data_IF_106305337112
#
_entry.id   IF_106305337112
#
_cell.length_a   1.000
_cell.length_b   1.000
_cell.length_c   1.000
_cell.angle_alpha   90.00
_cell.angle_beta   90.00
_cell.angle_gamma   90.00
#
_symmetry.space_group_name_H-M   'P 1'
#
loop_
_entity.id
_entity.type
_entity.pdbx_description
1 polymer ?
#
# COMPACT_ATOMS: atom_id res chain seq x y z
N UNK A 1 -5.31 -8.83 -17.69
CA UNK A 1 -4.11 -9.19 -18.07
C UNK A 1 -3.26 -9.93 -17.42
N UNK A 2 -3.00 -10.61 -16.63
CA UNK A 2 -2.09 -9.97 -15.55
C UNK A 2 -1.09 -11.27 -15.71
N UNK A 3 -1.30 -12.38 -15.84
CA UNK A 3 -0.42 -13.47 -16.21
C UNK A 3 0.48 -13.93 -17.76
N UNK A 4 0.06 -12.97 -18.64
CA UNK A 4 0.23 -12.85 -19.95
C UNK A 4 1.65 -12.81 -20.28
N UNK A 5 2.41 -12.36 -19.64
CA UNK A 5 4.08 -11.95 -19.50
C UNK A 5 4.98 -13.01 -18.43
N UNK A 6 4.27 -13.34 -17.82
CA UNK A 6 4.90 -14.71 -16.60
C UNK A 6 5.77 -15.41 -17.07
N UNK A 7 6.85 -15.27 -17.19
CA UNK A 7 8.51 -16.57 -17.23
C UNK A 7 7.81 -18.09 -17.35
N UNK A 8 7.46 -18.65 -17.73
CA UNK A 8 7.09 -20.04 -17.01
C UNK A 8 7.93 -21.30 -17.98
N UNK A 9 8.05 -22.55 -17.26
CA UNK A 9 8.70 -23.70 -18.14
C UNK A 9 8.13 -23.74 -18.92
N UNK A 10 8.70 -24.05 -20.06
CA UNK A 10 8.25 -24.65 -21.36
C UNK A 10 8.34 -26.39 -21.31
N UNK A 11 9.36 -26.87 -20.28
CA UNK A 11 8.98 -28.41 -20.30
C UNK A 11 8.68 -29.39 -19.41
N UNK A 12 7.59 -28.10 -18.18
CA UNK A 12 6.87 -28.70 -17.36
C UNK A 12 5.43 -28.20 -17.91
N UNK A 13 4.49 -28.58 -17.47
CA UNK A 13 3.04 -27.94 -17.51
C UNK A 13 2.24 -28.50 -18.55
N UNK A 14 2.39 -29.38 -19.62
CA UNK A 14 1.87 -29.68 -21.25
C UNK A 14 1.91 -31.30 -20.48
N UNK A 15 0.67 -31.75 -19.44
CA UNK A 15 0.67 -32.89 -18.98
C UNK A 15 0.17 -34.57 -19.84
N UNK A 16 -0.70 -33.68 -21.47
CA UNK A 16 -0.64 -34.75 -22.01
C UNK A 16 -0.05 -34.42 -23.13
N UNK A 17 0.89 -33.44 -23.63
CA UNK A 17 2.16 -33.68 -24.63
C UNK A 17 1.24 -33.12 -25.85
N UNK A 18 0.39 -32.51 -25.78
CA UNK A 18 -0.73 -32.25 -26.70
C UNK A 18 -0.21 -30.69 -27.33
N UNK A 19 0.57 -29.79 -26.56
CA UNK A 19 0.95 -27.95 -26.65
C UNK A 19 0.49 -26.95 -26.08
N UNK A 20 -0.42 -27.44 -25.36
CA UNK A 20 -1.52 -26.35 -24.69
C UNK A 20 -1.05 -26.69 -22.95
N UNK A 21 -1.13 -26.17 -22.15
CA UNK A 21 0.04 -25.95 -21.28
C UNK A 21 -1.47 -25.99 -20.04
N UNK A 22 -1.49 -26.98 -19.44
CA UNK A 22 -2.91 -27.30 -17.90
C UNK A 22 -2.19 -26.12 -16.62
N UNK A 23 -0.73 -26.22 -16.43
CA UNK A 23 0.16 -25.97 -15.49
C UNK A 23 0.78 -25.12 -15.26
N UNK A 24 1.33 -23.80 -15.54
CA UNK A 24 2.19 -22.94 -15.01
C UNK A 24 3.15 -22.94 -13.86
N UNK A 25 4.52 -23.06 -14.39
CA UNK A 25 5.68 -23.28 -13.62
C UNK A 25 6.30 -22.16 -13.83
N UNK A 26 6.42 -21.38 -12.55
CA UNK A 26 7.36 -20.27 -12.40
C UNK A 26 8.76 -20.93 -12.07
N UNK A 27 9.59 -19.82 -12.25
CA UNK A 27 10.78 -19.68 -11.57
C UNK A 27 11.41 -19.41 -10.63
N UNK A 28 11.86 -19.52 -9.84
CA UNK A 28 12.02 -18.57 -8.67
C UNK A 28 11.44 -18.71 -6.96
N UNK A 29 11.65 -18.55 -5.77
CA UNK A 29 10.63 -18.05 -5.07
C UNK A 29 10.26 -16.47 -4.73
N UNK A 30 9.05 -16.60 -4.32
CA UNK A 30 8.57 -14.68 -4.43
C UNK A 30 8.02 -14.93 -2.81
N UNK A 31 8.28 -16.34 -1.65
CA UNK A 31 7.64 -15.96 -0.37
C UNK A 31 8.50 -16.60 0.27
N UNK A 32 8.29 -16.68 1.56
CA UNK A 32 9.32 -17.35 2.73
C UNK A 32 8.22 -18.76 3.17
N UNK A 33 8.76 -19.72 3.58
CA UNK A 33 7.72 -20.98 4.20
C UNK A 33 7.98 -21.40 5.51
N UNK A 34 7.24 -21.67 6.36
CA UNK A 34 7.69 -22.20 7.80
C UNK A 34 7.29 -23.59 7.93
N UNK A 35 8.05 -24.54 7.87
CA UNK A 35 7.61 -26.04 8.34
C UNK A 35 7.79 -26.30 9.66
N UNK A 36 7.27 -27.41 10.11
CA UNK A 36 6.90 -28.09 11.03
C UNK A 36 7.98 -29.32 11.17
N UNK A 37 7.79 -29.47 12.64
CA UNK A 37 9.01 -30.82 12.88
C UNK A 37 8.36 -31.94 12.32
N UNK A 38 6.91 -32.19 11.22
CA UNK A 38 6.46 -32.86 10.63
C UNK A 38 6.47 -32.81 9.12
N UNK A 39 7.39 -31.68 9.10
CA UNK A 39 7.07 -31.71 7.59
C UNK A 39 5.56 -31.25 7.24
N UNK A 40 4.71 -30.19 7.27
CA UNK A 40 3.45 -29.93 7.22
C UNK A 40 3.90 -28.34 7.15
N UNK A 41 3.85 -27.64 6.14
CA UNK A 41 3.54 -26.53 5.69
C UNK A 41 2.71 -25.79 6.89
N UNK A 42 3.26 -24.74 7.82
CA UNK A 42 2.93 -24.25 9.57
C UNK A 42 2.05 -22.97 8.59
N UNK A 43 3.04 -22.24 7.60
CA UNK A 43 2.67 -20.61 6.99
C UNK A 43 3.81 -20.59 5.45
N UNK A 44 2.63 -19.85 4.76
CA UNK A 44 3.25 -19.40 3.61
C UNK A 44 3.64 -17.57 3.42
N UNK A 45 3.76 -17.34 3.53
CA UNK A 45 4.43 -15.79 3.11
C UNK A 45 3.45 -15.25 1.75
N UNK A 46 3.09 -15.99 1.11
CA UNK A 46 2.14 -16.20 -0.57
C UNK A 46 2.86 -14.55 -0.88
N UNK A 47 2.35 -13.27 -1.66
CA UNK A 47 2.87 -12.58 -1.86
C UNK A 47 3.34 -10.59 -1.06
N UNK A 48 3.53 -11.23 0.45
CA UNK A 48 3.78 -10.56 1.41
C UNK A 48 5.12 -9.56 1.04
N UNK A 49 5.91 -10.01 0.44
CA UNK A 49 6.94 -9.09 -0.14
C UNK A 49 6.70 -8.41 -1.29
N UNK A 50 6.04 -8.86 -2.41
CA UNK A 50 6.01 -7.56 -3.21
C UNK A 50 4.69 -6.82 -2.86
N UNK A 51 3.92 -6.82 -2.19
CA UNK A 51 3.09 -5.92 -1.64
C UNK A 51 3.49 -4.76 -0.29
N UNK A 52 4.90 -5.73 0.20
CA UNK A 52 5.61 -4.55 1.25
C UNK A 52 6.58 -3.80 0.61
N UNK A 53 7.28 -4.58 -1.27
CA UNK A 53 8.01 -3.56 -1.62
C UNK A 53 7.60 -2.77 -2.32
N UNK A 54 6.01 -2.82 -2.99
CA UNK A 54 4.90 -2.02 -3.82
C UNK A 54 4.77 -0.99 -3.06
N UNK A 55 4.81 -1.13 -1.77
CA UNK A 55 4.70 0.17 -0.85
C UNK A 55 5.64 0.65 0.29
N UNK A 56 6.48 0.21 0.41
CA UNK A 56 7.69 0.79 1.42
C UNK A 56 8.82 1.81 0.07
N UNK A 57 8.84 0.63 -0.76
CA UNK A 57 10.15 1.17 -2.08
C UNK A 57 9.69 1.02 -3.12
N UNK A 58 8.51 1.93 -3.87
CA UNK A 58 7.80 1.92 -4.88
C UNK A 58 8.51 1.94 -6.18
N UNK A 59 9.54 3.08 -6.21
CA UNK A 59 10.48 3.34 -7.51
C UNK A 59 10.90 2.37 -7.74
N UNK A 60 10.95 0.92 -6.81
CA UNK A 60 12.06 -0.09 -7.20
C UNK A 60 11.23 -1.24 -7.39
N UNK A 61 10.01 -1.36 -7.52
CA UNK A 61 9.09 -2.19 -7.24
C UNK A 61 9.74 -3.37 -8.08
N UNK A 62 9.63 -4.64 -7.73
CA UNK A 62 10.16 -5.48 -8.80
C UNK A 62 10.93 -5.37 -9.84
N UNK A 63 11.94 -4.55 -9.80
CA UNK A 63 13.35 -4.04 -10.00
C UNK A 63 14.30 -5.02 -10.10
N UNK A 64 15.38 -4.38 -10.88
CA UNK A 64 16.68 -4.65 -10.49
C UNK A 64 17.87 -4.46 -9.38
N UNK A 65 16.94 -3.37 -8.41
CA UNK A 65 17.44 -2.70 -7.64
C UNK A 65 17.74 -1.12 -8.12
N UNK A 66 17.19 -0.56 -9.15
CA UNK A 66 17.27 0.47 -9.61
C UNK A 66 15.70 1.24 -10.20
N UNK A 67 15.98 2.39 -9.70
CA UNK A 67 14.31 3.25 -10.86
C UNK A 67 14.45 2.99 -11.83
N UNK A 68 15.44 2.76 -12.59
CA UNK A 68 15.13 2.43 -13.97
C UNK A 68 14.65 1.57 -14.33
N UNK A 69 14.81 0.26 -13.85
CA UNK A 69 14.16 -1.16 -13.71
C UNK A 69 13.28 -1.43 -13.22
N UNK A 70 12.17 -0.18 -12.88
CA UNK A 70 10.95 -0.98 -12.32
C UNK A 70 10.00 -1.40 -13.24
N UNK A 71 9.33 -2.66 -11.73
CA UNK A 71 8.25 -3.48 -12.65
C UNK A 71 9.48 -4.39 -13.49
N UNK A 72 10.35 -4.42 -14.18
CA UNK A 72 11.03 -5.16 -15.08
C UNK A 72 10.36 -6.83 -14.32
N UNK A 73 10.49 -6.80 -13.32
CA UNK A 73 10.99 -8.44 -12.96
C UNK A 73 9.37 -9.42 -12.10
N UNK A 74 8.41 -8.65 -12.37
CA UNK A 74 6.86 -8.87 -11.90
C UNK A 74 6.70 -10.07 -13.21
N UNK A 75 7.07 -9.88 -14.49
CA UNK A 75 6.63 -11.04 -15.15
C UNK A 75 8.14 -12.15 -15.20
N UNK A 76 8.74 -11.88 -14.24
CA UNK A 76 10.14 -12.72 -14.14
C UNK A 76 9.76 -13.80 -12.41
N UNK A 77 11.14 -13.65 -11.76
CA UNK A 77 11.46 -14.04 -9.91
C UNK A 77 10.72 -12.97 -9.16
N UNK A 78 10.07 -11.44 -9.46
CA UNK A 78 9.74 -10.73 -8.23
C UNK A 78 11.03 -10.20 -7.96
N UNK A 79 10.87 -10.33 -6.39
CA UNK A 79 11.95 -9.95 -5.51
C UNK A 79 12.82 -10.89 -5.36
N UNK A 80 12.95 -11.88 -5.23
CA UNK A 80 14.03 -12.88 -5.35
C UNK A 80 14.52 -13.35 -3.86
N UNK A 81 13.75 -13.44 -2.82
CA UNK A 81 14.53 -14.01 -1.90
C UNK A 81 15.58 -15.50 -1.70
N UNK A 82 16.81 -14.84 -1.20
CA UNK A 82 17.88 -15.85 -1.39
C UNK A 82 18.29 -16.50 0.24
N UNK A 83 18.65 -15.02 1.07
CA UNK A 83 18.91 -15.55 2.24
C UNK A 83 18.13 -15.59 3.54
N UNK A 84 18.26 -16.38 4.36
CA UNK A 84 17.46 -16.61 5.70
C UNK A 84 18.69 -16.49 6.63
N UNK A 85 18.02 -16.57 7.68
CA UNK A 85 18.45 -16.52 9.35
C UNK A 85 16.99 -16.25 10.11
N UNK A 86 17.49 -17.20 11.69
CA UNK A 86 16.92 -16.91 12.57
C UNK A 86 17.32 -16.08 13.59
N UNK A 87 16.78 -15.53 14.75
CA UNK A 87 17.03 -15.16 16.22
C UNK A 87 16.29 -14.44 16.86
N UNK A 88 17.02 -15.03 18.36
CA UNK A 88 16.06 -14.46 19.48
C UNK A 88 16.52 -13.47 19.56
N UNK A 89 15.79 -12.85 20.12
CA UNK A 89 15.50 -10.86 20.69
C UNK A 89 14.43 -10.79 21.83
N UNK A 90 14.99 -10.87 22.76
CA UNK A 90 14.27 -10.73 23.81
C UNK A 90 12.73 -11.26 24.49
N UNK A 91 13.07 -12.71 24.24
CA UNK A 91 12.05 -13.99 24.54
C UNK A 91 11.14 -13.77 22.96
N UNK A 92 11.59 -13.49 21.74
CA UNK A 92 10.58 -13.57 20.69
C UNK A 92 11.36 -13.98 19.41
N UNK A 93 11.32 -14.79 18.40
CA UNK A 93 12.01 -15.55 17.67
C UNK A 93 12.05 -14.80 16.16
N UNK A 94 12.55 -14.31 15.49
CA UNK A 94 12.33 -13.48 14.16
C UNK A 94 13.22 -14.25 12.94
N UNK A 95 12.48 -14.15 12.38
CA UNK A 95 13.32 -14.49 10.58
C UNK A 95 13.77 -13.04 9.85
N UNK A 96 14.65 -12.80 9.41
CA UNK A 96 15.40 -11.99 8.44
C UNK A 96 15.77 -12.94 7.24
N UNK A 97 14.84 -12.03 5.94
CA UNK A 97 14.77 -12.45 4.88
C UNK A 97 15.45 -11.19 4.02
N UNK A 98 16.72 -12.02 3.13
CA UNK A 98 17.35 -10.88 2.15
C UNK A 98 16.18 -11.29 0.70
N UNK A 99 16.27 -9.67 0.15
CA UNK A 99 15.59 -10.17 -1.50
C UNK A 99 16.94 -9.52 -2.32
N UNK A 100 17.23 -10.64 -3.48
CA UNK A 100 18.18 -10.25 -3.89
C UNK A 100 18.07 -8.98 -5.33
N UNK A 101 16.87 -8.89 -5.79
CA UNK A 101 16.92 -8.12 -6.87
C UNK A 101 16.14 -6.65 -6.46
N UNK A 102 14.90 -6.74 -5.71
CA UNK A 102 14.59 -5.40 -5.17
C UNK A 102 15.13 -5.33 -4.16
N UNK A 103 16.04 -5.43 -3.60
CA UNK A 103 16.97 -5.44 -2.21
C UNK A 103 16.03 -5.62 -1.30
N UNK A 104 16.79 -5.03 0.19
CA UNK A 104 16.30 -5.12 1.05
C UNK A 104 16.11 -6.60 2.09
N UNK A 105 15.78 -6.21 3.43
CA UNK A 105 15.64 -7.08 4.45
C UNK A 105 14.26 -6.96 4.90
N UNK A 106 13.45 -7.92 4.55
CA UNK A 106 12.34 -8.41 5.16
C UNK A 106 12.54 -8.95 6.84
N UNK A 107 11.69 -8.60 7.54
CA UNK A 107 11.63 -9.56 8.95
C UNK A 107 10.85 -9.54 9.64
N UNK A 108 10.31 -10.89 9.77
CA UNK A 108 9.59 -11.52 10.60
C UNK A 108 9.35 -12.00 12.06
N UNK A 109 8.38 -11.40 12.64
CA UNK A 109 8.31 -12.42 14.02
C UNK A 109 7.56 -13.82 13.73
N UNK A 110 8.42 -14.59 14.28
CA UNK A 110 8.35 -16.24 13.94
C UNK A 110 7.83 -16.87 15.18
N UNK A 111 7.84 -16.39 16.16
CA UNK A 111 7.65 -16.83 17.68
C UNK A 111 6.46 -17.93 17.73
N UNK A 112 5.51 -17.42 16.79
CA UNK A 112 4.35 -18.36 16.57
C UNK A 112 4.30 -18.96 15.54
N UNK A 113 5.00 -20.04 15.32
CA UNK A 113 5.46 -19.77 13.54
C UNK A 113 4.24 -21.05 12.66
N UNK A 114 3.11 -20.51 13.23
CA UNK A 114 1.88 -21.00 12.27
C UNK A 114 0.99 -19.38 12.29
N UNK A 115 1.67 -18.84 12.80
CA UNK A 115 0.83 -17.04 11.92
C UNK A 115 2.35 -16.12 12.49
N UNK A 116 3.04 -16.20 11.84
CA UNK A 116 4.04 -14.81 11.64
C UNK A 116 3.83 -13.61 10.79
N UNK A 117 4.22 -12.56 11.48
CA UNK A 117 4.11 -11.51 11.62
C UNK A 117 4.64 -10.39 11.35
N UNK A 118 5.15 -9.90 10.14
CA UNK A 118 5.55 -8.78 9.74
C UNK A 118 5.83 -8.30 10.80
N UNK A 119 7.53 -8.00 10.18
CA UNK A 119 8.10 -6.63 11.59
C UNK A 119 8.48 -5.66 10.97
N UNK A 120 9.45 -5.66 9.74
CA UNK A 120 10.05 -4.49 8.91
C UNK A 120 10.64 -4.73 7.50
N UNK A 121 10.92 -3.72 7.12
CA UNK A 121 11.46 -4.39 5.73
C UNK A 121 12.70 -3.15 5.94
N UNK A 122 13.89 -3.25 5.68
CA UNK A 122 14.91 -2.15 5.82
C UNK A 122 15.27 -2.06 4.47
N UNK A 123 15.14 -0.87 3.45
CA UNK A 123 16.05 -1.24 2.32
C UNK A 123 17.36 -0.94 2.58
N UNK A 124 18.21 -1.85 1.46
CA UNK A 124 19.44 -1.36 1.51
C UNK A 124 20.15 -0.04 1.51
N UNK A 125 21.44 0.13 1.70
CA UNK A 125 22.30 1.50 1.65
C UNK A 125 22.46 1.61 0.14
N UNK A 126 22.51 2.92 -0.73
CA UNK A 126 22.36 2.74 -2.53
C UNK A 126 23.40 1.21 -2.63
N UNK A 127 24.94 1.59 -2.07
CA UNK A 127 25.63 0.75 -2.43
C UNK A 127 25.80 -0.27 -2.42
N UNK A 128 25.03 -1.08 -1.24
CA UNK A 128 24.96 -2.34 -1.39
C UNK A 128 23.62 -2.92 -2.04
N UNK A 129 24.36 -4.21 -2.69
CA UNK A 129 23.55 -4.23 -3.63
C UNK A 129 23.32 -5.71 -3.74
N UNK A 130 21.94 -6.32 -3.71
CA UNK A 130 21.65 -8.19 -4.03
C UNK A 130 22.44 -8.93 -2.34
N UNK A 131 21.56 -8.52 -1.48
CA UNK A 131 21.52 -9.47 -0.47
C UNK A 131 21.58 -11.23 -1.22
N UNK A 132 22.50 -12.37 -0.17
CA UNK A 132 22.15 -13.88 -0.23
C UNK A 132 22.61 -14.44 0.70
N UNK A 133 23.76 -13.94 1.28
CA UNK A 133 24.13 -14.47 2.98
C UNK A 133 23.45 -13.51 4.08
N UNK A 134 22.56 -14.06 5.16
CA UNK A 134 22.28 -13.40 6.54
C UNK A 134 22.77 -14.33 7.57
N UNK A 135 23.57 -13.85 8.73
CA UNK A 135 23.57 -14.08 9.22
C UNK A 135 23.37 -12.96 10.63
N UNK A 136 22.42 -13.99 11.76
CA UNK A 136 22.29 -13.52 13.08
C UNK A 136 23.45 -13.34 14.15
N UNK A 137 23.47 -12.94 14.51
CA UNK A 137 24.57 -12.56 15.90
C UNK A 137 24.16 -11.99 17.18
N UNK A 138 23.56 -12.97 18.20
CA UNK A 138 22.92 -12.69 19.49
C UNK A 138 23.43 -11.71 20.29
N UNK A 139 23.37 -10.82 21.23
CA UNK A 139 23.72 -9.58 21.74
C UNK A 139 24.81 -10.41 22.49
N UNK A 140 24.53 -11.62 23.28
CA UNK A 140 25.70 -12.14 24.18
C UNK A 140 27.13 -12.75 23.39
N UNK A 141 26.62 -12.76 21.82
CA UNK A 141 28.19 -12.98 21.19
C UNK A 141 28.52 -11.77 20.71
N UNK A 142 28.08 -10.59 20.36
CA UNK A 142 28.36 -9.26 19.86
C UNK A 142 28.84 -8.05 21.37
N UNK A 143 30.48 -8.16 20.76
CA UNK A 143 31.24 -6.53 21.67
C UNK A 143 30.37 -5.42 21.96
N UNK A 144 29.18 -5.22 20.89
CA UNK A 144 28.48 -3.96 21.24
C UNK A 144 27.15 -4.58 22.33
N UNK A 145 27.51 -5.64 22.67
CA UNK A 145 26.23 -5.79 23.55
C UNK A 145 24.52 -5.55 23.15
N UNK A 146 24.46 -5.37 21.50
CA UNK A 146 23.28 -5.69 20.73
C UNK A 146 22.90 -6.74 19.80
N UNK A 147 22.44 -7.33 19.67
CA UNK A 147 22.00 -8.50 18.48
C UNK A 147 22.64 -7.81 17.22
N UNK A 148 23.43 -8.31 15.96
CA UNK A 148 23.70 -8.25 14.89
C UNK A 148 23.07 -8.59 13.95
N UNK A 149 23.08 -8.07 12.86
CA UNK A 149 22.87 -8.90 11.28
C UNK A 149 23.76 -8.50 9.82
N UNK A 150 24.43 -9.61 9.99
CA UNK A 150 25.51 -9.55 9.02
C UNK A 150 25.03 -9.98 7.40
N UNK A 151 25.15 -8.84 6.37
CA UNK A 151 24.80 -9.37 5.32
C UNK A 151 25.88 -9.53 4.25
N UNK A 152 25.39 -10.44 3.31
CA UNK A 152 26.75 -10.18 2.36
C UNK A 152 25.88 -9.94 1.12
N UNK A 153 26.31 -9.33 0.17
CA UNK A 153 25.92 -8.13 -0.93
C UNK A 153 26.57 -8.99 -2.35
N UNK A 154 26.25 -10.05 -2.94
CA UNK A 154 26.84 -10.65 -3.70
C UNK A 154 27.18 -9.31 -5.43
N UNK A 155 26.10 -8.68 -5.75
CA UNK A 155 26.63 -7.80 -6.95
C UNK A 155 27.58 -6.61 -6.76
N UNK A 156 27.00 -6.12 -5.07
CA UNK A 156 28.31 -5.09 -5.13
C UNK A 156 29.20 -5.79 -4.17
N UNK A 157 29.82 -7.01 -4.03
CA UNK A 157 30.56 -7.86 -3.24
C UNK A 157 30.91 -6.81 -1.97
N UNK A 158 30.15 -6.72 -0.95
CA UNK A 158 30.10 -5.80 0.51
C UNK A 158 29.57 -6.61 0.94
N UNK A 159 30.13 -6.45 2.69
CA UNK A 159 29.01 -6.90 3.59
C UNK A 159 29.32 -5.75 4.84
N UNK A 160 27.67 -5.83 4.73
CA UNK A 160 26.71 -4.97 5.84
C UNK A 160 26.29 -5.27 7.36
N UNK A 161 27.29 -4.77 8.30
CA UNK A 161 26.92 -5.22 9.73
C UNK A 161 25.26 -4.67 9.99
N UNK A 162 24.34 -4.91 10.65
CA UNK A 162 23.55 -3.80 10.76
C UNK A 162 23.29 -4.12 12.33
N UNK A 163 23.25 -3.32 13.32
CA UNK A 163 22.18 -3.04 14.47
C UNK A 163 21.09 -3.70 14.72
N UNK A 164 20.64 -4.43 15.24
CA UNK A 164 19.28 -4.76 15.90
C UNK A 164 18.68 -4.40 16.71
N UNK A 165 18.07 -3.02 16.84
CA UNK A 165 17.03 -2.34 17.83
C UNK A 165 16.63 -2.89 18.44
N UNK A 166 16.12 -3.08 19.75
CA UNK A 166 15.28 -4.01 20.57
C UNK A 166 14.16 -3.10 21.13
N UNK A 167 13.45 -1.82 20.35
CA UNK A 167 12.27 -1.52 20.52
C UNK A 167 11.99 -2.00 18.95
N UNK A 168 11.08 -3.00 18.81
CA UNK A 168 10.69 -4.02 17.79
C UNK A 168 10.16 -2.31 16.93
N UNK A 169 10.25 -2.76 15.53
CA UNK A 169 10.64 -1.48 14.33
C UNK A 169 8.93 -1.69 14.37
N UNK A 170 8.51 -0.36 14.48
CA UNK A 170 7.36 -0.16 13.89
C UNK A 170 7.11 -1.30 12.56
N UNK A 171 5.64 -1.84 12.74
CA UNK A 171 5.61 -2.88 11.24
C UNK A 171 4.72 -1.83 10.69
N UNK A 172 5.71 -1.92 9.61
CA UNK A 172 5.25 -0.82 8.47
C UNK A 172 4.07 -1.91 7.66
N UNK A 173 3.17 -1.56 7.43
CA UNK A 173 1.87 -1.77 6.24
C UNK A 173 1.45 -0.93 5.79
N UNK A 174 0.73 -1.66 4.96
CA UNK A 174 -0.50 -0.75 4.03
C UNK A 174 -1.28 -1.43 3.60
N UNK A 175 -2.38 -0.53 3.10
CA UNK A 175 -3.69 -1.39 3.03
C UNK A 175 -4.48 -0.57 1.88
N UNK A 176 -4.81 -1.32 1.30
CA UNK A 176 -6.22 -0.63 -0.27
C UNK A 176 -7.28 -0.82 0.39
N UNK A 177 -8.02 0.12 0.44
CA UNK A 177 -9.60 0.12 0.05
C UNK A 177 -10.35 0.77 -0.42
N UNK A 178 -10.87 0.26 -1.50
CA UNK A 178 -11.62 0.56 -2.55
C UNK A 178 -12.33 1.57 -2.12
N UNK A 179 -12.65 2.78 -2.95
CA UNK A 179 -13.81 3.49 -2.82
C UNK A 179 -14.90 2.97 -2.77
N UNK A 180 -16.45 2.95 -1.66
CA UNK A 180 -17.13 2.22 -1.80
C UNK A 180 -18.13 2.95 -1.51
N UNK A 181 -18.56 4.43 -1.75
CA UNK A 181 -19.33 5.31 -1.93
C UNK A 181 -18.53 6.28 -2.70
N UNK A 182 -19.23 6.79 -3.93
CA UNK A 182 -18.80 8.04 -4.63
C UNK A 182 -20.00 8.88 -5.23
N UNK A 183 -19.90 9.94 -5.66
CA UNK A 183 -20.88 10.63 -6.65
C UNK A 183 -20.73 12.39 -6.77
N UNK A 184 -21.01 12.80 -7.24
CA UNK A 184 -20.76 14.49 -7.54
C UNK A 184 -21.48 15.27 -7.32
N UNK A 185 -21.64 16.64 -6.66
CA UNK A 185 -22.65 17.68 -6.85
C UNK A 185 -22.77 18.57 -7.63
N UNK A 186 -23.77 19.05 -8.44
CA UNK A 186 -23.39 20.05 -9.20
C UNK A 186 -24.41 21.46 -9.03
N UNK A 187 -23.50 22.61 -8.86
CA UNK A 187 -24.10 23.88 -8.54
C UNK A 187 -25.21 24.26 -9.76
N UNK A 188 -24.87 23.75 -10.93
CA UNK A 188 -26.02 24.28 -12.06
C UNK A 188 -27.18 23.37 -11.87
N UNK A 189 -26.67 22.37 -11.23
CA UNK A 189 -28.22 21.58 -11.60
C UNK A 189 -28.70 21.07 -9.72
N UNK A 190 -28.98 22.30 -8.91
CA UNK A 190 -29.04 22.14 -7.41
C UNK A 190 -29.22 21.00 -7.19
N UNK A 191 -30.90 20.64 -7.03
CA UNK A 191 -31.67 19.54 -6.53
C UNK A 191 -31.02 18.01 -7.34
N UNK A 192 -30.56 17.86 -8.41
CA UNK A 192 -30.28 17.10 -8.90
C UNK A 192 -28.95 15.78 -8.21
N UNK A 193 -29.44 14.93 -8.21
CA UNK A 193 -28.94 13.88 -7.57
C UNK A 193 -27.65 13.04 -8.63
N UNK A 194 -26.12 12.39 -8.40
CA UNK A 194 -25.88 11.70 -9.33
C UNK A 194 -25.30 10.59 -8.87
N UNK A 195 -25.90 9.82 -8.36
CA UNK A 195 -25.60 8.81 -7.50
C UNK A 195 -25.42 7.79 -8.22
N UNK A 196 -24.90 6.60 -8.61
CA UNK A 196 -24.83 5.10 -9.51
C UNK A 196 -23.86 5.69 -11.30
N UNK A 197 -23.51 7.24 -10.94
CA UNK A 197 -23.20 7.77 -12.45
C UNK A 197 -21.91 7.07 -12.29
N UNK A 198 -21.22 6.52 -13.83
CA UNK A 198 -20.39 6.03 -14.34
C UNK A 198 -19.07 7.25 -14.22
N UNK A 199 -18.91 8.08 -14.26
CA UNK A 199 -18.02 9.42 -13.78
C UNK A 199 -18.31 10.51 -13.04
N UNK A 200 -17.49 10.80 -12.04
CA UNK A 200 -18.38 11.99 -11.42
C UNK A 200 -17.35 13.57 -11.99
N UNK A 201 -17.70 15.03 -11.59
CA UNK A 201 -17.03 15.41 -12.68
C UNK A 201 -16.98 16.63 -11.85
N UNK A 202 -15.39 17.17 -12.00
CA UNK A 202 -14.96 18.22 -11.12
C UNK A 202 -14.31 19.53 -11.73
N UNK A 203 -14.50 20.72 -11.42
CA UNK A 203 -14.38 22.17 -12.31
C UNK A 203 -15.61 22.66 -12.23
N UNK A 204 -15.73 23.83 -13.75
CA UNK A 204 -16.72 23.98 -14.08
C UNK A 204 -17.22 25.00 -13.61
N UNK A 205 -16.79 26.17 -13.47
CA UNK A 205 -16.63 27.26 -12.22
C UNK A 205 -16.97 26.67 -10.66
N UNK A 206 -16.02 25.70 -10.11
CA UNK A 206 -15.81 25.27 -8.92
C UNK A 206 -17.66 24.47 -8.87
N UNK A 207 -18.03 24.51 -9.97
CA UNK A 207 -19.59 23.54 -9.58
C UNK A 207 -19.47 22.46 -9.32
N UNK A 208 -19.16 21.55 -9.98
CA UNK A 208 -18.87 20.23 -10.02
C UNK A 208 -17.99 19.45 -8.88
N UNK A 209 -18.25 19.23 -8.10
CA UNK A 209 -17.49 18.85 -6.79
C UNK A 209 -17.82 17.10 -6.38
N UNK A 210 -16.76 16.12 -6.27
CA UNK A 210 -16.97 14.85 -6.12
C UNK A 210 -16.88 14.52 -4.96
N UNK A 211 -17.87 14.13 -4.38
CA UNK A 211 -17.94 13.45 -3.08
C UNK A 211 -16.87 11.91 -3.03
N UNK A 212 -16.04 11.27 -2.17
CA UNK A 212 -15.54 10.10 -2.10
C UNK A 212 -15.21 9.61 -0.71
N UNK A 213 -15.77 8.29 -0.31
CA UNK A 213 -15.88 7.56 0.82
C UNK A 213 -15.03 6.11 0.56
N UNK A 214 -13.99 5.66 1.18
CA UNK A 214 -13.32 4.26 1.34
C UNK A 214 -13.37 3.95 2.95
N UNK A 215 -14.31 3.28 3.67
CA UNK A 215 -14.15 2.48 4.67
C UNK A 215 -13.24 1.72 5.16
N UNK A 216 -12.33 2.86 6.21
CA UNK A 216 -11.12 2.02 7.04
C UNK A 216 -11.42 1.38 8.46
N UNK A 217 -11.71 0.14 8.08
CA UNK A 217 -11.85 -0.47 9.88
C UNK A 217 -11.15 -0.91 10.42
N UNK A 218 -11.55 -0.17 11.56
CA UNK A 218 -10.49 -0.76 12.63
C UNK A 218 -10.86 -1.49 13.68
N UNK A 219 -10.13 -2.78 13.54
CA UNK A 219 -10.11 -3.79 14.57
C UNK A 219 -8.89 -4.49 14.04
N UNK A 220 -8.73 -5.96 15.34
CA UNK A 220 -7.51 -6.71 15.27
C UNK A 220 -7.25 -7.64 14.29
N UNK A 221 -8.29 -7.54 12.97
CA UNK A 221 -7.74 -8.64 11.80
C UNK A 221 -6.89 -7.94 11.19
N UNK A 222 -5.87 -8.63 11.28
CA UNK A 222 -4.42 -8.92 10.16
C UNK A 222 -4.75 -8.16 8.74
N UNK A 223 -5.81 -9.09 8.68
CA UNK A 223 -6.16 -9.23 6.66
C UNK A 223 -6.89 -7.94 6.12
N UNK A 224 -7.86 -7.75 7.42
CA UNK A 224 -9.12 -6.69 6.68
C UNK A 224 -9.05 -5.28 7.34
N UNK A 225 -8.62 -4.85 8.80
CA UNK A 225 -8.80 -3.73 9.37
C UNK A 225 -7.10 -3.33 9.57
N UNK A 226 -6.93 -1.54 10.06
CA UNK A 226 -6.23 -1.78 10.95
C UNK A 226 -6.30 -1.61 12.37
N UNK A 227 -4.89 -2.29 12.71
CA UNK A 227 -5.34 -2.36 14.46
C UNK A 227 -5.31 -0.50 15.79
N UNK A 228 -6.59 -0.59 16.45
CA UNK A 228 -6.88 0.53 17.03
C UNK A 228 -5.12 1.07 17.72
N UNK A 229 -4.43 0.38 17.67
CA UNK A 229 -3.22 1.36 18.49
C UNK A 229 -2.17 1.50 17.31
N UNK A 230 -2.46 1.12 16.05
CA UNK A 230 -1.62 2.22 14.55
C UNK A 230 -1.54 3.31 14.87
N UNK A 231 -0.08 3.74 14.10
CA UNK A 231 -0.16 5.54 14.08
C UNK A 231 0.29 5.16 12.48
N UNK A 232 -0.82 6.07 11.84
CA UNK A 232 -0.53 6.37 10.19
C UNK A 232 0.45 7.08 9.74
N UNK A 233 1.36 6.39 8.92
CA UNK A 233 2.41 7.12 8.45
C UNK A 233 2.52 7.92 7.04
N UNK A 234 1.29 7.44 6.10
CA UNK A 234 1.04 8.31 5.31
C UNK A 234 -0.37 7.79 4.85
N UNK A 235 -1.79 8.43 4.46
CA UNK A 235 -2.23 8.11 3.41
C UNK A 235 -2.66 8.63 2.30
N UNK A 236 -2.84 7.79 1.12
CA UNK A 236 -2.87 8.85 -0.51
C UNK A 236 -4.16 8.08 -0.79
N UNK A 237 -5.22 9.10 -1.08
CA UNK A 237 -6.15 8.62 -2.04
C UNK A 237 -6.27 9.07 -3.51
N UNK A 238 -6.49 7.66 -3.69
CA UNK A 238 -6.43 7.72 -5.88
C UNK A 238 -7.18 7.88 -6.84
N UNK A 239 -7.78 8.64 -7.71
CA UNK A 239 -9.13 8.61 -8.07
C UNK A 239 -8.07 8.44 -9.52
N UNK A 240 -9.32 7.92 -10.77
CA UNK A 240 -8.64 7.30 -12.26
C UNK A 240 -9.26 8.85 -12.77
N UNK A 241 -8.72 9.65 -13.64
CA UNK A 241 -8.87 10.56 -14.69
C UNK A 241 -9.37 10.06 -15.67
N UNK A 242 -10.85 10.10 -15.76
CA UNK A 242 -11.43 9.01 -17.35
C UNK A 242 -11.13 10.21 -18.44
N UNK A 243 -11.68 11.64 -18.26
CA UNK A 243 -11.71 12.53 -19.62
C UNK A 243 -11.51 14.15 -18.87
N UNK A 244 -11.21 14.73 -20.42
CA UNK A 244 -11.41 15.89 -19.89
C UNK A 244 -12.16 16.80 -20.84
N UNK A 245 -12.85 18.18 -20.47
CA UNK A 245 -13.66 19.33 -20.98
C UNK A 245 -13.21 20.45 -21.15
N UNK A 246 -12.56 20.81 -22.01
CA UNK A 246 -11.84 22.35 -22.01
C UNK A 246 -11.58 22.76 -23.05
N UNK A 247 -10.62 23.75 -23.39
CA UNK A 247 -10.64 25.07 -24.50
C UNK A 247 -9.67 23.70 -25.70
N UNK A 248 -10.08 24.38 -26.64
CA UNK A 248 -8.88 23.51 -28.07
C UNK A 248 -7.74 23.88 -27.86
N UNK A 249 -6.99 24.85 -27.02
CA UNK A 249 -6.06 25.51 -26.79
C UNK A 249 -5.27 24.27 -25.41
N UNK A 250 -4.52 23.16 -25.08
CA UNK A 250 -4.64 22.41 -24.11
C UNK A 250 -4.04 23.27 -22.24
N UNK A 251 -2.81 23.58 -22.84
CA UNK A 251 -1.82 24.88 -22.08
C UNK A 251 -3.15 25.16 -21.21
N UNK A 252 -4.03 25.71 -21.73
CA UNK A 252 -5.31 26.35 -20.50
C UNK A 252 -6.28 25.97 -19.93
N UNK A 253 -5.96 24.51 -20.41
CA UNK A 253 -6.95 23.53 -19.45
C UNK A 253 -6.62 23.11 -18.08
N UNK A 254 -5.47 23.49 -17.73
CA UNK A 254 -5.09 22.70 -16.02
C UNK A 254 -5.48 23.72 -15.31
N UNK A 255 -6.20 22.90 -14.58
CA UNK A 255 -6.66 23.24 -13.22
C UNK A 255 -6.52 22.87 -11.75
N UNK A 256 -6.23 23.34 -10.79
CA UNK A 256 -5.71 22.87 -9.29
C UNK A 256 -7.19 22.25 -9.14
N UNK A 257 -7.34 21.14 -8.24
CA UNK A 257 -8.13 20.18 -7.87
C UNK A 257 -7.63 20.39 -6.33
N UNK A 258 -8.37 20.02 -5.37
CA UNK A 258 -7.68 20.31 -3.46
C UNK A 258 -8.62 19.52 -3.07
N UNK A 259 -8.24 18.49 -2.13
CA UNK A 259 -8.87 17.69 -1.58
C UNK A 259 -9.27 18.14 -0.23
N UNK A 260 -10.41 17.83 0.32
CA UNK A 260 -10.83 18.35 1.55
C UNK A 260 -12.02 17.08 2.87
N UNK A 261 -11.39 17.05 3.51
CA UNK A 261 -12.61 16.31 4.53
C UNK A 261 -13.67 16.85 4.89
N UNK A 262 -15.03 15.87 4.91
CA UNK A 262 -16.27 16.21 4.97
C UNK A 262 -16.68 16.53 6.45
N UNK A 263 -17.02 17.40 6.51
CA UNK A 263 -18.00 17.70 7.94
C UNK A 263 -19.18 17.54 8.23
N UNK A 264 -19.82 16.69 6.84
CA UNK A 264 -21.22 16.93 6.92
C UNK A 264 -21.38 15.21 6.49
N UNK A 265 -22.13 14.34 7.53
CA UNK A 265 -22.14 12.73 6.35
C UNK A 265 -22.92 13.22 5.53
N UNK A 266 -23.16 12.20 4.75
CA UNK A 266 -23.51 12.13 2.86
C UNK A 266 -24.13 10.80 2.42
N UNK A 267 -25.06 10.65 2.06
CA UNK A 267 -25.76 9.44 1.32
C UNK A 267 -25.25 9.77 0.02
N UNK A 268 -24.67 8.59 -1.16
CA UNK A 268 -24.50 8.40 -2.56
C UNK A 268 -25.98 9.03 -3.04
N UNK A 269 -27.32 8.18 -2.92
CA UNK A 269 -28.25 7.94 -3.76
C UNK A 269 -28.88 9.48 -3.11
N UNK A 270 -28.61 10.38 -2.40
CA UNK A 270 -29.52 11.56 -2.08
C UNK A 270 -28.33 12.59 -1.89
N UNK A 271 -27.05 13.06 -1.89
CA UNK A 271 -26.70 13.91 -2.11
C UNK A 271 -26.45 15.08 -3.11
N UNK A 272 -26.91 15.99 -2.91
CA UNK A 272 -27.23 17.50 -3.94
C UNK A 272 -26.34 18.05 -3.87
N UNK A 273 -26.39 19.68 -4.49
CA UNK A 273 -25.85 20.47 -4.16
C UNK A 273 -26.07 21.68 -3.05
N UNK A 274 -27.73 20.93 -2.36
CA UNK A 274 -28.29 21.82 -1.38
C UNK A 274 -28.58 20.94 -0.42
N UNK A 275 -28.04 19.26 -0.13
CA UNK A 275 -28.27 18.38 0.86
C UNK A 275 -27.38 18.01 1.16
N UNK A 276 -26.75 17.19 2.16
CA UNK A 276 -27.45 18.18 3.28
C UNK A 276 -26.36 18.90 4.22
N UNK A 277 -26.00 20.09 2.85
CA UNK A 277 -25.03 20.88 3.63
C UNK A 277 -25.81 22.30 4.47
N UNK A 278 -24.71 22.58 5.24
CA UNK A 278 -25.93 24.22 5.94
C UNK A 278 -25.21 25.15 4.47
N UNK A 279 -24.54 25.14 3.63
CA UNK A 279 -24.10 26.15 2.94
C UNK A 279 -24.09 25.05 1.82
N UNK A 280 -24.76 25.82 0.38
CA UNK A 280 -25.16 24.50 -0.91
C UNK A 280 -23.15 24.98 -1.77
N UNK A 281 -22.93 23.68 -1.55
CA UNK A 281 -21.51 23.28 -2.33
C UNK A 281 -21.03 22.01 -1.13
N UNK A 282 -21.33 21.85 -0.35
CA UNK A 282 -20.80 21.27 0.97
C UNK A 282 -20.17 21.50 2.19
N UNK A 283 -20.32 21.24 3.11
CA UNK A 283 -19.53 21.76 4.51
C UNK A 283 -18.15 20.49 4.41
N UNK A 284 -17.35 21.15 4.62
CA UNK A 284 -15.55 20.62 4.60
C UNK A 284 -15.17 21.68 5.46
N UNK A 285 -13.45 20.91 5.68
CA UNK A 285 -12.27 21.70 5.95
C UNK A 285 -11.62 22.24 5.25
N UNK A 286 -10.53 22.59 5.62
CA UNK A 286 -9.27 23.03 4.87
C UNK A 286 -8.47 22.28 3.85
N UNK A 287 -7.99 22.30 2.74
CA UNK A 287 -7.27 21.53 1.92
C UNK A 287 -6.59 20.94 2.53
N UNK A 288 -6.42 19.52 2.28
CA UNK A 288 -5.34 18.20 2.94
C UNK A 288 -4.62 18.81 1.61
N UNK A 289 -4.34 18.68 0.33
CA UNK A 289 -3.56 18.54 -0.30
C UNK A 289 -4.06 18.85 -1.68
N UNK A 290 -3.65 19.66 -2.91
CA UNK A 290 -3.74 19.88 -4.06
C UNK A 290 -2.90 19.23 -5.13
N UNK A 291 -3.90 19.03 -6.41
CA UNK A 291 -2.96 18.35 -7.36
C UNK A 291 -3.48 19.03 -8.68
N UNK A 292 -2.14 19.40 -9.43
CA UNK A 292 -2.43 19.61 -10.88
C UNK A 292 -3.11 18.46 -11.89
N UNK A 293 -4.24 18.87 -12.61
CA UNK A 293 -4.62 18.21 -13.79
C UNK A 293 -4.73 18.83 -15.04
N UNK A 294 -4.69 18.45 -16.20
CA UNK A 294 -4.35 18.96 -17.41
C UNK A 294 -4.60 17.98 -18.31
N UNK A 295 -4.00 18.38 -20.08
CA UNK A 295 -4.64 17.41 -20.87
C UNK A 295 -3.65 16.13 -21.21
N UNK A 296 -2.07 16.69 -20.30
CA UNK A 296 -1.17 15.47 -19.70
C UNK A 296 -1.55 14.50 -18.90
N UNK A 297 -2.59 14.76 -18.01
CA UNK A 297 -3.52 13.78 -16.65
C UNK A 297 -4.31 13.32 -17.69
N UNK A 298 -4.63 12.92 -18.33
CA UNK A 298 -6.02 11.82 -18.97
C UNK A 298 -5.52 10.17 -19.28
N UNK A 299 -6.53 9.86 -18.45
CA UNK A 299 -5.98 8.05 -18.82
C UNK A 299 -5.56 8.05 -17.39
N UNK A 300 -5.47 8.39 -16.49
CA UNK A 300 -3.60 8.33 -15.85
C UNK A 300 -4.63 8.49 -14.11
N UNK A 301 -4.15 7.82 -12.82
CA UNK A 301 -4.33 8.69 -11.47
C UNK A 301 -3.83 9.57 -11.33
N UNK A 302 -4.83 10.63 -10.85
CA UNK A 302 -4.12 11.80 -9.76
C UNK A 302 -4.37 10.90 -7.67
N UNK A 303 -3.48 11.54 -7.57
CA UNK A 303 -3.10 10.79 -5.88
C UNK A 303 -3.28 12.53 -4.79
N UNK A 304 -3.99 12.10 -4.45
CA UNK A 304 -3.82 13.31 -3.15
C UNK A 304 -3.68 12.97 -1.70
N UNK A 305 -2.20 13.41 -0.65
CA UNK A 305 -2.19 13.25 0.51
C UNK A 305 -3.42 13.55 1.42
N UNK A 306 -3.99 12.89 2.38
CA UNK A 306 -5.07 12.71 2.94
C UNK A 306 -4.23 12.24 4.76
N UNK A 307 -3.45 11.72 4.85
CA UNK A 307 -2.53 11.47 5.84
C UNK A 307 -3.69 11.96 7.08
N UNK A 308 -3.71 12.98 7.47
CA UNK A 308 -3.94 13.86 8.63
C UNK A 308 -5.79 13.20 9.09
N UNK A 309 -6.55 13.18 7.76
CA UNK A 309 -7.60 12.70 8.12
C UNK A 309 -8.00 11.35 8.18
N UNK A 310 -7.14 10.59 7.74
CA UNK A 310 -7.05 9.22 8.14
C UNK A 310 -6.44 8.68 9.46
N UNK A 311 -5.78 9.58 9.65
CA UNK A 311 -4.79 9.29 11.40
C UNK A 311 -5.94 9.41 12.29
N UNK A 312 -6.97 10.92 11.87
CA UNK A 312 -8.03 11.23 12.38
C UNK A 312 -9.04 10.12 12.25
N UNK A 313 -9.44 9.55 11.59
CA UNK A 313 -10.18 8.43 11.75
C UNK A 313 -10.17 7.35 12.49
N UNK A 314 -8.19 7.08 12.65
CA UNK A 314 -8.07 6.04 12.90
C UNK A 314 -8.20 6.55 14.95
N UNK A 315 -8.04 7.69 15.24
CA UNK A 315 -7.88 8.10 16.63
C UNK A 315 -10.03 8.13 16.98
N UNK A 316 -10.80 8.13 16.32
CA UNK A 316 -12.06 8.19 17.11
C UNK A 316 -13.17 9.25 15.76
N UNK A 317 -12.16 9.65 15.33
CA UNK A 317 -13.20 11.19 14.44
C UNK A 317 -13.61 10.15 13.57
N UNK A 318 -15.34 11.01 13.43
CA UNK A 318 -16.50 9.78 12.34
C UNK A 318 -15.49 10.03 10.86
N UNK A 319 -15.74 8.93 10.29
CA UNK A 319 -15.55 8.54 9.05
C UNK A 319 -16.39 9.16 7.23
N UNK A 320 -16.26 10.59 7.42
CA UNK A 320 -16.62 11.32 6.37
C UNK A 320 -16.54 11.34 4.95
N UNK A 321 -15.69 10.70 4.65
CA UNK A 321 -14.95 10.86 3.28
C UNK A 321 -14.60 12.46 2.92
N UNK A 322 -14.44 12.37 1.43
CA UNK A 322 -13.89 13.47 1.03
C UNK A 322 -15.14 14.16 0.14
N UNK A 323 -14.34 15.80 -0.37
CA UNK A 323 -14.86 16.41 -1.16
C UNK A 323 -13.88 17.14 -2.03
N UNK A 324 -13.97 16.92 -3.72
CA UNK A 324 -13.07 18.05 -4.37
C UNK A 324 -13.84 18.92 -4.72
N UNK A 325 -12.43 20.10 -4.47
CA UNK A 325 -13.01 21.68 -5.53
C UNK A 325 -11.79 21.91 -5.96
N UNK A 326 -12.10 23.06 -7.06
CA UNK A 326 -11.05 23.19 -7.99
C UNK A 326 -11.39 24.50 -8.03
N UNK A 327 -10.24 25.13 -8.34
CA UNK A 327 -9.82 27.03 -8.85
C UNK A 327 -10.15 26.95 -10.16
N UNK A 328 -11.12 26.34 -10.76
CA UNK A 328 -11.10 26.77 -11.94
C UNK A 328 -12.28 27.77 -12.41
N UNK A 329 -12.36 28.30 -13.04
CA UNK A 329 -13.22 29.88 -13.40
C UNK A 329 -13.39 30.08 -14.99
N UNK A 330 -12.88 29.02 -15.81
CA UNK A 330 -12.94 29.01 -16.71
C UNK A 330 -14.13 27.78 -17.60
N UNK A 331 -14.61 27.35 -16.67
CA UNK A 331 -15.93 26.42 -17.57
C UNK A 331 -15.04 24.78 -17.57
N UNK A 332 -13.54 24.70 -17.21
CA UNK A 332 -12.65 23.54 -17.42
C UNK A 332 -13.49 22.58 -16.62
N UNK A 333 -13.53 21.13 -17.01
CA UNK A 333 -13.98 20.48 -16.24
C UNK A 333 -13.80 19.01 -16.79
N UNK A 334 -12.72 17.40 -15.47
CA UNK A 334 -12.33 16.76 -15.48
C UNK A 334 -13.40 15.70 -15.26
N UNK A 335 -13.56 14.13 -15.93
CA UNK A 335 -14.25 13.42 -15.24
C UNK A 335 -13.59 12.26 -14.42
N UNK A 336 -13.86 11.86 -13.28
CA UNK A 336 -13.28 10.86 -12.40
C UNK A 336 -13.66 9.64 -12.64
N UNK A 337 -13.44 8.59 -12.55
CA UNK A 337 -14.29 6.94 -12.57
C UNK A 337 -14.46 6.67 -11.33
N UNK A 338 -15.50 6.27 -11.15
CA UNK A 338 -16.52 5.99 -9.95
C UNK A 338 -16.60 4.44 -10.06
N UNK A 339 -17.10 3.81 -9.13
CA UNK A 339 -17.31 2.61 -8.65
C UNK A 339 -17.99 1.46 -9.95
N UNK A 340 -18.70 2.43 -10.39
CA UNK A 340 -20.26 2.19 -11.68
C UNK A 340 -18.92 2.39 -12.77
N UNK A 341 -17.87 2.44 -12.90
CA UNK A 341 -17.11 2.75 -14.29
C UNK A 341 -17.50 1.12 -15.03
N UNK A 342 -16.91 1.07 -16.22
CA UNK A 342 -17.24 0.35 -17.11
C UNK A 342 -16.40 -0.79 -16.74
N UNK A 343 -15.06 -0.09 -16.28
CA UNK A 343 -13.73 -0.69 -15.80
C UNK A 343 -13.21 -0.76 -14.31
N UNK A 344 -13.98 -2.13 -13.81
CA UNK A 344 -13.45 -1.84 -12.07
C UNK A 344 -12.39 -2.15 -12.08
N UNK A 345 -11.16 -1.35 -12.82
CA UNK A 345 -9.80 -1.41 -12.24
C UNK A 345 -9.50 0.03 -12.26
N UNK A 346 -9.89 0.89 -12.87
CA UNK A 346 -10.25 2.28 -12.42
C UNK A 346 -11.20 3.05 -11.25
N UNK A 347 -11.67 1.64 -10.25
CA UNK A 347 -12.24 2.38 -8.74
C UNK A 347 -11.27 2.98 -8.01
N UNK A 348 -11.81 4.24 -8.31
CA UNK A 348 -10.90 5.24 -7.22
C UNK A 348 -10.76 3.62 -5.58
N UNK A 349 -9.28 4.87 -4.87
CA UNK A 349 -8.79 3.56 -3.70
C UNK A 349 -7.98 4.34 -2.76
N UNK A 350 -8.15 4.12 -1.30
CA UNK A 350 -7.57 4.61 -0.87
C UNK A 350 -6.19 4.27 -0.09
N UNK A 351 -4.92 4.10 -0.04
CA UNK A 351 -4.27 3.72 0.62
C UNK A 351 -3.28 4.32 1.76
N UNK A 352 -3.37 3.05 2.88
CA UNK A 352 -3.26 3.59 4.05
C UNK A 352 -1.98 2.93 4.43
N UNK A 353 -0.67 3.52 4.62
CA UNK A 353 0.63 3.17 5.51
C UNK A 353 0.95 3.70 7.19
N UNK A 354 0.61 2.50 7.67
CA UNK A 354 0.12 2.45 9.14
C UNK A 354 1.37 1.81 9.85
N UNK A 355 2.18 1.89 11.02
CA UNK A 355 2.59 0.94 12.06
C UNK A 355 1.95 0.72 13.06
N UNK A 356 1.95 -0.40 13.40
CA UNK A 356 1.85 -0.71 14.86
C UNK A 356 2.84 -1.09 15.67
N UNK A 357 3.09 -0.30 16.85
CA UNK A 357 4.04 -0.08 18.26
C UNK A 357 3.40 -1.20 18.99
N UNK A 358 4.31 -2.35 19.08
CA UNK A 358 4.12 -3.46 19.89
C UNK A 358 4.77 -3.03 21.14
N UNK A 359 3.67 -2.97 22.37
CA UNK A 359 3.61 -3.02 23.46
C UNK A 359 5.22 -4.05 23.96
N UNK A 360 5.94 -3.33 24.55
CA UNK A 360 7.19 -4.65 24.98
C UNK A 360 5.96 -5.93 25.66
N UNK A 361 6.75 -6.68 25.40
CA UNK A 361 6.84 -8.09 26.40
C UNK A 361 6.69 -7.81 27.65
N UNK A 362 5.45 -8.08 28.69
CA UNK A 362 5.83 -8.20 29.94
C UNK A 362 6.95 -8.72 30.14
N UNK A 363 7.29 -8.50 30.94
CA UNK A 363 8.62 -9.20 31.54
C UNK A 363 8.36 -9.96 32.17
N UNK A 364 8.40 -11.65 31.82
CA UNK A 364 8.03 -12.72 32.36
C UNK A 364 7.99 -12.89 34.32
N UNK A 365 7.81 -13.08 34.81
CA UNK A 365 8.30 -12.69 36.19
C UNK A 365 8.69 -13.72 36.79
N UNK A 366 9.99 -13.59 36.83
CA UNK A 366 11.53 -14.44 37.00
C UNK A 366 10.67 -14.75 38.49
N UNK A 367 10.08 -15.85 38.25
CA UNK A 367 9.72 -16.55 39.85
C UNK A 367 8.78 -17.78 39.49
N UNK A 368 9.31 -19.13 39.02
CA UNK A 368 9.53 -19.73 40.43
C UNK A 368 10.33 -20.83 39.66
N UNK A 369 11.57 -21.39 40.07
CA UNK A 369 12.24 -22.75 39.83
C UNK A 369 11.20 -24.10 40.33
N UNK A 370 10.75 -25.11 39.78
CA UNK A 370 10.56 -26.10 40.27
C UNK A 370 12.03 -26.47 40.52
N UNK A 371 11.62 -27.06 41.95
CA UNK A 371 12.82 -27.95 42.64
C UNK A 371 12.09 -29.71 42.62
#
# INVERSE_FOLDING_TARGET
EAISRLGVSSINGDIDNDGAYEQLWAYGARSFSVWDQYGNLAYDSSDDFEQTTADVVPDIFNSNGDVDSFDSRSDNKGPEPEGTDTGEINGRIYAFVGMERTGGIAVYDVTSPYSPIFASYTPQPADDLSPEGILFVPAAESSAATPLLIVTNEVSGTVTVYAVESTGPAVMRSRRYDVSMDTFINGTQPAANYGGAQTMWVGFYDQMRPLTMAQVPVCNDPLTCIPPDSAVDAAYLYLYVTEGRGFSTWSSSVVSISVHELDTQWQEQSATWSTPWTVPGGDFGPALDTAMVGSGRLETWVRFDVTDAVAGWLSGSPQRGFILTSNDNRGVRYGLATQENFDPSKTGYLRVMFHSYRQPVPEAAAGEALD
#
